data_IF_451224489596
#
_entry.id   IF_451224489596
#
_cell.length_a   1.000
_cell.length_b   1.000
_cell.length_c   1.000
_cell.angle_alpha   90.00
_cell.angle_beta   90.00
_cell.angle_gamma   90.00
#
_symmetry.space_group_name_H-M   'P 1'
#
loop_
_entity.id
_entity.type
_entity.pdbx_description
1 polymer ?
#
# COMPACT_ATOMS: atom_id res chain seq x y z
N UNK A 1 6.69 3.74 16.28
CA UNK A 1 6.51 2.69 15.52
C UNK A 1 6.04 1.72 16.54
N UNK A 2 5.17 0.93 16.35
CA UNK A 2 4.87 0.03 17.17
C UNK A 2 5.69 -1.48 18.05
N UNK A 3 5.16 -1.06 18.95
CA UNK A 3 6.00 -2.14 19.79
C UNK A 3 6.16 -3.63 19.01
N UNK A 4 6.62 -5.05 19.40
CA UNK A 4 6.80 -6.56 18.52
C UNK A 4 5.03 -6.73 18.60
N UNK A 5 4.56 -6.74 20.29
CA UNK A 5 3.42 -6.78 20.58
C UNK A 5 2.31 -6.43 19.82
N UNK A 6 2.04 -5.00 20.16
CA UNK A 6 1.43 -3.96 19.32
C UNK A 6 0.81 -4.56 17.50
N UNK A 7 2.34 -4.67 16.97
CA UNK A 7 2.36 -4.92 15.81
C UNK A 7 1.72 -6.43 15.18
N UNK A 8 2.09 -7.14 16.32
CA UNK A 8 1.31 -8.52 16.25
C UNK A 8 0.16 -8.76 15.97
N UNK A 9 -0.32 -7.84 17.06
CA UNK A 9 -1.99 -7.65 17.25
C UNK A 9 -2.27 -6.99 16.17
N UNK A 10 -1.84 -6.23 15.50
CA UNK A 10 -2.64 -5.43 14.59
C UNK A 10 -2.60 -6.46 13.14
N UNK A 11 -1.73 -7.13 13.23
CA UNK A 11 -2.00 -7.68 11.84
C UNK A 11 -3.05 -8.94 12.00
N UNK A 12 -3.20 -9.68 13.50
CA UNK A 12 -4.07 -10.70 13.97
C UNK A 12 -6.00 -9.91 13.57
N UNK A 13 -5.98 -8.85 13.66
CA UNK A 13 -6.81 -7.66 14.05
C UNK A 13 -7.22 -7.51 12.33
N UNK A 14 -6.32 -6.84 11.62
CA UNK A 14 -6.47 -6.65 10.25
C UNK A 14 -6.84 -7.60 9.08
N UNK A 15 -6.29 -9.07 9.83
CA UNK A 15 -6.42 -10.41 9.00
C UNK A 15 -7.99 -11.09 9.16
N UNK A 16 -8.66 -11.01 10.84
CA UNK A 16 -9.35 -10.91 10.96
C UNK A 16 -11.10 -9.77 10.12
N UNK A 17 -10.42 -9.05 10.13
CA UNK A 17 -11.54 -8.03 9.41
C UNK A 17 -11.44 -8.28 8.18
N UNK A 18 -10.66 -9.23 6.87
CA UNK A 18 -10.32 -9.57 6.07
C UNK A 18 -11.00 -10.37 5.57
N UNK A 19 -10.91 -10.82 7.12
CA UNK A 19 -11.90 -12.61 6.98
C UNK A 19 -13.36 -12.33 6.92
N UNK A 20 -13.45 -11.19 7.38
CA UNK A 20 -14.93 -10.80 7.37
C UNK A 20 -15.21 -10.41 6.16
N UNK A 21 -14.67 -9.19 5.79
CA UNK A 21 -15.06 -8.78 4.48
C UNK A 21 -15.14 -9.98 3.46
N UNK A 22 -14.16 -10.71 2.97
CA UNK A 22 -14.24 -11.71 2.52
C UNK A 22 -15.43 -13.31 2.76
N UNK A 23 -16.40 -12.39 3.51
CA UNK A 23 -17.45 -13.60 3.83
C UNK A 23 -18.71 -12.65 3.30
N UNK A 24 -18.71 -11.28 3.36
CA UNK A 24 -20.04 -10.36 2.48
C UNK A 24 -20.36 -10.56 1.17
N UNK A 25 -21.15 -11.32 0.95
CA UNK A 25 -22.29 -11.57 0.10
C UNK A 25 -21.33 -10.37 -1.31
N UNK A 26 -22.18 -9.40 -1.33
CA UNK A 26 -21.49 -8.20 -1.70
C UNK A 26 -20.12 -7.92 -2.32
N UNK A 27 -19.43 -8.50 -1.53
CA UNK A 27 -17.44 -9.08 -2.10
C UNK A 27 -17.33 -9.59 -3.05
N UNK A 28 -18.05 -11.03 -2.26
CA UNK A 28 -17.13 -12.45 -2.37
C UNK A 28 -18.49 -12.62 -4.16
N UNK A 29 -19.22 -12.55 -4.78
CA UNK A 29 -19.84 -13.56 -5.97
C UNK A 29 -19.07 -13.57 -6.89
N UNK A 30 -18.55 -12.07 -7.53
CA UNK A 30 -17.82 -12.22 -8.97
C UNK A 30 -16.68 -11.21 -9.07
N UNK A 31 -16.51 -10.82 -8.20
CA UNK A 31 -15.19 -9.59 -8.21
C UNK A 31 -13.99 -9.91 -7.82
N UNK A 32 -13.64 -11.28 -6.81
CA UNK A 32 -12.17 -11.30 -6.67
C UNK A 32 -12.37 -12.86 -6.44
N UNK A 33 -12.06 -13.44 -7.42
CA UNK A 33 -12.21 -15.43 -7.17
C UNK A 33 -11.13 -15.88 -6.50
N UNK A 34 -10.31 -15.34 -5.73
CA UNK A 34 -9.14 -15.43 -4.79
C UNK A 34 -9.04 -15.02 -3.48
N UNK A 35 -9.97 -13.77 -3.15
CA UNK A 35 -9.75 -12.96 -2.22
C UNK A 35 -8.94 -12.27 -1.78
N UNK A 36 -8.26 -11.91 -2.93
CA UNK A 36 -7.39 -10.92 -3.03
C UNK A 36 -8.24 -9.49 -3.08
N UNK A 37 -8.66 -8.39 -2.37
CA UNK A 37 -9.14 -7.13 -2.47
C UNK A 37 -8.37 -5.96 -2.69
N UNK A 38 -8.43 -5.39 -4.08
CA UNK A 38 -7.56 -4.10 -4.59
C UNK A 38 -7.71 -3.06 -3.34
N UNK A 39 -7.13 -2.11 -3.09
CA UNK A 39 -7.22 -0.86 -1.97
C UNK A 39 -8.20 -0.05 -2.13
N UNK A 40 -8.55 -0.10 -3.11
CA UNK A 40 -10.45 0.65 -3.82
C UNK A 40 -11.19 -0.38 -3.08
N UNK A 41 -11.35 -1.75 -2.77
CA UNK A 41 -12.51 -2.11 -1.95
C UNK A 41 -12.49 -2.43 -0.93
N UNK A 42 -11.22 -2.04 -0.07
CA UNK A 42 -10.90 -1.80 1.34
C UNK A 42 -11.69 -0.63 1.64
N UNK A 43 -11.02 0.67 1.07
CA UNK A 43 -11.84 1.94 1.15
C UNK A 43 -12.81 1.85 1.23
N UNK A 44 -13.25 1.37 0.30
CA UNK A 44 -14.90 1.19 0.16
C UNK A 44 -16.06 0.99 0.59
N UNK A 45 -15.03 -0.22 1.65
CA UNK A 45 -15.80 -1.12 2.78
C UNK A 45 -15.81 -0.33 4.08
N UNK A 46 -15.27 0.96 3.82
CA UNK A 46 -15.22 1.97 5.32
C UNK A 46 -15.19 1.46 6.65
N UNK A 47 -14.47 0.19 6.73
CA UNK A 47 -13.93 -1.06 8.08
C UNK A 47 -13.10 -0.08 8.90
N UNK A 48 -12.30 0.72 8.55
CA UNK A 48 -11.58 1.91 9.25
C UNK A 48 -11.35 3.23 8.45
N UNK A 49 -11.49 4.10 9.36
CA UNK A 49 -10.90 5.94 8.69
C UNK A 49 -9.91 6.10 8.13
N UNK A 50 -9.67 5.35 6.78
CA UNK A 50 -8.57 5.35 5.83
C UNK A 50 -9.20 6.16 4.16
N UNK A 51 -8.30 6.80 3.95
CA UNK A 51 -8.43 7.77 2.68
C UNK A 51 -7.16 8.30 1.96
N UNK A 52 -7.62 7.25 0.29
CA UNK A 52 -6.38 7.90 -0.30
C UNK A 52 -6.35 9.13 -0.63
N UNK A 53 -5.35 10.15 -0.62
CA UNK A 53 -4.94 11.55 -1.20
C UNK A 53 -4.49 11.38 -2.96
N UNK A 54 -5.48 11.03 -4.01
CA UNK A 54 -4.77 11.39 -5.25
C UNK A 54 -4.08 12.29 -5.56
N UNK A 55 -4.23 13.48 -5.23
CA UNK A 55 -3.46 14.55 -5.24
C UNK A 55 -1.82 14.96 -4.81
N UNK A 56 -1.90 13.63 -4.20
CA UNK A 56 -0.47 13.33 -3.64
C UNK A 56 0.21 11.79 -3.51
N UNK A 57 -0.23 10.89 -5.09
CA UNK A 57 -0.54 9.28 -5.30
C UNK A 57 0.60 9.13 -6.70
N UNK A 58 1.34 8.61 -6.78
CA UNK A 58 2.41 8.27 -7.93
C UNK A 58 1.89 7.18 -8.22
N UNK A 59 2.02 7.19 -10.14
CA UNK A 59 2.10 6.16 -10.58
C UNK A 59 3.16 6.00 -11.34
N UNK A 60 3.57 4.91 -11.86
CA UNK A 60 4.95 4.56 -12.77
C UNK A 60 4.66 3.14 -13.16
N UNK A 61 5.83 3.02 -14.10
CA UNK A 61 6.21 1.87 -15.11
C UNK A 61 7.73 1.27 -14.01
N UNK A 62 7.86 -0.13 -14.14
CA UNK A 62 9.13 -0.78 -14.14
C UNK A 62 9.87 -1.41 -15.57
N UNK A 63 10.86 -0.99 -14.76
CA UNK A 63 11.66 -1.51 -16.31
C UNK A 63 11.56 -0.31 -17.91
N UNK A 64 11.15 0.85 -17.50
CA UNK A 64 11.58 2.07 -18.53
C UNK A 64 12.46 2.21 -18.63
N UNK A 65 13.96 2.11 -18.06
CA UNK A 65 15.39 1.70 -18.29
C UNK A 65 15.92 0.66 -19.31
N UNK A 66 14.80 -0.61 -19.38
CA UNK A 66 14.77 -2.10 -20.93
C UNK A 66 14.49 -1.95 -21.42
N UNK A 67 12.62 -1.13 -21.21
CA UNK A 67 11.34 -1.24 -22.55
C UNK A 67 12.14 0.11 -23.00
N UNK A 68 12.35 -0.47 -24.58
CA UNK A 68 12.18 1.09 -25.30
C UNK A 68 10.69 1.60 -25.59
N UNK A 69 9.17 1.33 -25.36
CA UNK A 69 7.94 1.17 -25.40
C UNK A 69 7.89 2.57 -24.38
N UNK A 70 8.62 2.00 -23.20
CA UNK A 70 8.12 2.52 -21.94
C UNK A 70 9.39 4.32 -21.49
N UNK A 71 10.36 4.13 -22.37
CA UNK A 71 11.09 5.31 -22.31
C UNK A 71 10.93 6.48 -21.65
N UNK A 72 9.11 7.17 -22.20
CA UNK A 72 8.79 8.20 -21.56
C UNK A 72 8.06 8.13 -20.60
N UNK A 73 7.78 7.01 -19.98
CA UNK A 73 6.85 6.73 -18.77
C UNK A 73 7.70 7.55 -17.57
N UNK A 74 6.74 7.46 -16.57
CA UNK A 74 7.21 7.80 -15.08
C UNK A 74 8.03 6.35 -14.79
N UNK A 75 9.14 6.55 -14.24
CA UNK A 75 9.95 5.60 -13.48
C UNK A 75 10.04 5.68 -12.03
N UNK A 76 10.42 4.14 -11.70
CA UNK A 76 10.50 3.80 -10.09
C UNK A 76 11.40 4.89 -9.95
N UNK A 77 12.51 5.70 -10.19
CA UNK A 77 13.45 6.95 -9.98
C UNK A 77 12.31 8.25 -10.00
N UNK A 78 11.69 8.33 -10.41
CA UNK A 78 10.61 9.25 -10.99
C UNK A 78 10.02 9.46 -9.71
N UNK A 79 8.86 8.43 -9.42
CA UNK A 79 8.33 8.31 -8.27
C UNK A 79 8.78 8.45 -7.07
N UNK A 80 10.39 7.62 -6.78
CA UNK A 80 11.03 8.00 -5.64
C UNK A 80 11.23 9.11 -5.17
N UNK A 81 11.77 10.07 -6.30
CA UNK A 81 12.10 11.12 -6.39
C UNK A 81 10.45 12.56 -5.56
N UNK A 82 9.69 12.08 -6.61
CA UNK A 82 8.43 12.70 -6.05
C UNK A 82 7.52 12.71 -4.79
N UNK A 83 7.36 11.56 -3.81
CA UNK A 83 7.47 11.32 -2.82
C UNK A 83 8.29 11.51 -1.87
N UNK A 84 9.85 11.46 -1.81
CA UNK A 84 10.53 11.99 -1.12
C UNK A 84 11.26 13.65 -1.13
N UNK A 85 10.54 14.40 -2.02
CA UNK A 85 10.40 15.58 -2.35
C UNK A 85 9.55 16.11 -1.14
N UNK A 86 10.50 17.30 -0.30
CA UNK A 86 9.72 17.58 0.58
C UNK A 86 9.60 17.24 1.71
N UNK A 87 10.36 16.09 2.20
CA UNK A 87 9.95 15.21 3.48
C UNK A 87 10.20 16.26 4.30
N UNK A 88 9.01 16.28 5.74
CA UNK A 88 9.59 17.07 6.91
C UNK A 88 9.35 15.85 7.90
N UNK A 89 9.15 17.14 9.10
CA UNK A 89 9.05 15.80 10.35
C UNK A 89 8.07 15.01 10.45
N UNK A 90 6.90 15.13 9.11
CA UNK A 90 5.77 14.42 9.37
C UNK A 90 6.01 13.75 8.66
N UNK A 91 5.60 12.07 8.75
CA UNK A 91 5.89 10.96 8.22
C UNK A 91 4.85 10.82 6.76
N UNK A 92 5.28 10.43 5.58
CA UNK A 92 4.05 10.12 4.92
C UNK A 92 3.96 8.41 4.84
N UNK A 93 2.65 8.04 4.59
CA UNK A 93 2.61 6.94 4.86
C UNK A 93 1.38 6.45 3.11
N UNK A 94 2.84 5.43 2.43
CA UNK A 94 1.74 4.48 1.32
C UNK A 94 1.41 3.54 1.12
N UNK A 95 0.37 3.15 0.62
CA UNK A 95 0.19 1.74 -0.14
C UNK A 95 0.80 1.66 -1.29
N UNK A 96 1.87 0.67 -1.58
CA UNK A 96 2.54 0.77 -2.86
C UNK A 96 1.80 -0.72 -3.09
N UNK A 97 1.45 -0.46 -4.32
CA UNK A 97 0.71 -1.85 -5.05
C UNK A 97 1.11 -2.11 -6.61
N UNK A 98 0.94 -3.40 -6.80
CA UNK A 98 1.54 -3.96 -8.24
C UNK A 98 1.38 -5.19 -8.02
N UNK A 99 1.27 -5.65 -9.32
CA UNK A 99 0.58 -7.14 -9.76
C UNK A 99 -0.12 -8.02 -8.49
N UNK A 100 -1.21 -7.78 -8.08
CA UNK A 100 -1.61 -7.87 -6.74
C UNK A 100 -1.74 -8.01 -5.37
N UNK A 101 -0.28 -7.65 -5.32
CA UNK A 101 0.50 -7.26 -4.15
C UNK A 101 0.18 -6.03 -3.66
N UNK A 102 0.06 -5.46 -2.10
CA UNK A 102 0.39 -4.52 -1.83
C UNK A 102 1.08 -4.41 -0.03
N UNK A 103 1.89 -3.60 -0.04
CA UNK A 103 2.86 -3.29 0.98
C UNK A 103 2.72 -1.64 1.09
N UNK A 104 2.95 -1.61 2.71
CA UNK A 104 2.71 -0.07 3.63
C UNK A 104 4.33 0.26 3.57
N UNK A 105 4.39 1.61 2.56
CA UNK A 105 5.97 2.29 2.36
C UNK A 105 5.63 3.31 3.58
N UNK A 106 6.15 3.45 4.71
CA UNK A 106 6.31 4.80 5.67
C UNK A 106 7.48 5.74 5.29
N UNK A 107 7.56 6.76 4.85
CA UNK A 107 9.02 7.38 4.64
C UNK A 107 8.99 8.76 6.06
N UNK A 108 9.99 8.94 7.12
CA UNK A 108 10.19 9.62 7.70
C UNK A 108 11.64 10.53 7.11
N UNK A 109 12.01 11.41 7.38
CA UNK A 109 13.03 12.22 7.15
C UNK A 109 14.06 11.36 6.91
N UNK A 110 14.61 10.66 7.84
CA UNK A 110 16.27 10.00 7.90
C UNK A 110 15.90 8.24 7.98
N UNK A 111 14.78 8.05 7.91
CA UNK A 111 14.27 6.30 7.63
C UNK A 111 12.99 5.90 6.92
N UNK A 112 12.62 4.97 5.98
CA UNK A 112 12.27 4.61 5.21
C UNK A 112 11.71 3.16 5.57
N UNK A 113 10.28 2.67 6.13
CA UNK A 113 9.91 1.43 6.06
C UNK A 113 9.06 0.74 5.58
N UNK A 114 9.44 -0.29 5.01
CA UNK A 114 8.49 -1.43 4.63
C UNK A 114 7.69 -2.33 5.01
N UNK A 115 6.64 -2.31 5.63
CA UNK A 115 5.44 -3.01 6.45
C UNK A 115 5.15 -4.09 5.25
N UNK A 116 5.23 -5.15 5.05
CA UNK A 116 4.28 -6.41 4.21
C UNK A 116 4.48 -7.94 4.96
N UNK A 117 2.74 -8.16 4.74
CA UNK A 117 2.60 -9.65 4.77
C UNK A 117 2.92 -10.36 4.51
N UNK A 118 3.99 -9.94 3.50
CA UNK A 118 4.74 -11.21 2.62
C UNK A 118 4.04 -12.06 1.59
N UNK A 119 2.53 -11.81 1.45
CA UNK A 119 1.85 -12.03 0.90
C UNK A 119 0.87 -13.81 1.28
N UNK A 120 1.60 -13.72 2.55
CA UNK A 120 0.45 -14.24 3.92
C UNK A 120 -0.87 -14.02 3.81
N UNK A 121 -1.54 -14.56 2.69
CA UNK A 121 -2.99 -13.88 2.88
C UNK A 121 -3.70 -13.61 3.90
N UNK A 122 -4.07 -12.25 4.41
CA UNK A 122 -4.85 -12.05 5.15
C UNK A 122 -6.45 -13.20 5.32
N UNK A 123 -6.82 -13.13 3.78
CA UNK A 123 -7.90 -13.94 4.17
C UNK A 123 -7.28 -15.50 4.58
N UNK A 124 -6.44 -16.18 4.70
CA UNK A 124 -5.60 -17.17 5.30
C UNK A 124 -5.90 -17.43 7.14
N UNK A 125 -5.60 -16.42 7.74
CA UNK A 125 -5.41 -16.19 8.84
C UNK A 125 -4.05 -15.85 8.85
N UNK A 126 -3.69 -14.38 8.37
CA UNK A 126 -2.28 -14.00 8.20
C UNK A 126 -2.05 -13.23 9.94
N UNK A 127 -0.56 -14.12 10.80
CA UNK A 127 -0.73 -13.56 12.02
C UNK A 127 0.65 -13.07 12.27
N UNK A 128 2.15 -12.64 11.29
CA UNK A 128 2.63 -12.25 11.22
C UNK A 128 3.15 -11.06 9.42
N UNK A 129 3.65 -10.19 10.00
CA UNK A 129 4.64 -9.49 8.56
C UNK A 129 5.81 -8.95 9.14
N UNK A 130 6.71 -8.71 8.02
CA UNK A 130 7.83 -8.13 8.28
C UNK A 130 7.99 -6.53 8.25
N UNK A 131 8.64 -5.78 9.03
CA UNK A 131 9.14 -4.31 9.02
C UNK A 131 10.42 -4.35 8.39
N UNK A 132 10.74 -4.02 7.38
CA UNK A 132 12.18 -3.80 6.95
C UNK A 132 12.33 -2.21 7.65
N UNK A 133 13.30 -2.12 7.86
CA UNK A 133 13.95 -0.19 7.91
C UNK A 133 14.66 0.03 7.52
N UNK A 134 15.27 0.90 6.59
CA UNK A 134 16.28 1.63 6.16
C UNK A 134 16.38 2.59 6.86
N UNK A 135 17.54 3.20 7.32
CA UNK A 135 18.16 4.00 7.78
C UNK A 135 19.80 5.05 7.28
N UNK A 136 20.06 5.64 7.78
CA UNK A 136 21.57 6.22 7.60
C UNK A 136 22.74 5.04 7.45
N UNK A 137 22.44 3.90 8.83
CA UNK A 137 23.40 3.11 9.00
C UNK A 137 23.11 1.76 7.94
N UNK A 138 21.85 1.98 6.77
CA UNK A 138 21.81 1.16 5.82
C UNK A 138 22.75 1.08 4.58
N UNK A 139 23.12 -0.14 4.20
CA UNK A 139 24.02 -0.61 3.01
C UNK A 139 23.15 -1.95 1.89
N UNK A 140 23.19 -1.60 1.20
CA UNK A 140 23.06 -3.06 -0.05
C UNK A 140 24.44 -2.96 -0.71
N UNK A 141 24.72 -3.87 -0.75
CA UNK A 141 25.84 -4.46 -1.46
C UNK A 141 25.16 -5.49 -3.00
N UNK A 142 26.54 -5.16 -4.19
CA UNK A 142 25.93 -5.89 -5.48
C UNK A 142 26.79 -7.33 -5.24
N UNK A 143 26.64 -8.29 -6.32
CA UNK A 143 26.61 -9.50 -5.76
C UNK A 143 28.95 -9.65 -6.19
N UNK A 144 29.03 -8.58 -6.71
CA UNK A 144 30.74 -8.69 -6.48
C UNK A 144 31.12 -7.55 -5.04
N UNK A 145 30.50 -7.30 -4.43
CA UNK A 145 30.74 -6.80 -2.95
C UNK A 145 30.81 -5.44 -3.16
N UNK A 146 30.58 -4.80 -4.11
CA UNK A 146 30.61 -3.15 -4.11
C UNK A 146 29.41 -2.48 -3.68
N UNK A 147 29.32 -1.57 -2.91
CA UNK A 147 28.02 -0.60 -2.74
C UNK A 147 27.33 -0.40 -3.86
N UNK A 148 26.33 -0.71 -3.36
CA UNK A 148 25.38 -0.11 -4.14
C UNK A 148 24.38 0.95 -4.23
N UNK A 149 23.94 0.95 -2.70
CA UNK A 149 23.56 2.13 -2.36
C UNK A 149 23.66 2.08 -0.60
N UNK A 150 23.20 3.38 -0.20
CA UNK A 150 23.40 3.40 1.24
C UNK A 150 22.61 3.89 1.88
N UNK A 151 21.90 4.15 3.24
CA UNK A 151 21.14 5.20 4.00
C UNK A 151 19.65 4.95 2.85
N UNK A 152 18.82 6.01 3.84
CA UNK A 152 17.51 5.65 2.94
C UNK A 152 17.70 5.19 1.33
N UNK A 153 18.02 5.64 0.74
CA UNK A 153 18.05 5.02 -0.63
C UNK A 153 17.63 3.75 -1.17
N UNK A 154 18.38 2.89 0.27
CA UNK A 154 18.91 1.60 -0.20
C UNK A 154 16.94 0.88 -0.04
N UNK A 155 15.89 1.72 0.70
CA UNK A 155 14.54 1.36 0.42
C UNK A 155 14.24 1.31 -0.80
N UNK A 156 14.28 2.07 -1.75
CA UNK A 156 14.02 2.18 -3.23
C UNK A 156 15.03 0.95 -3.89
N UNK A 157 16.00 0.96 -4.09
CA UNK A 157 17.14 -0.34 -4.67
C UNK A 157 16.17 -1.71 -4.03
N UNK A 158 16.01 -1.60 -2.59
CA UNK A 158 15.22 -2.98 -2.37
C UNK A 158 14.37 -3.25 -3.03
N UNK A 159 12.94 -1.98 -3.03
CA UNK A 159 11.73 -2.36 -3.98
C UNK A 159 12.13 -2.71 -5.46
N UNK A 160 13.31 -2.21 -6.02
CA UNK A 160 13.67 -2.18 -7.56
C UNK A 160 14.07 -3.38 -7.33
N UNK A 161 14.61 -4.15 -6.52
CA UNK A 161 14.91 -5.89 -6.37
C UNK A 161 13.71 -6.50 -6.43
N UNK A 162 12.88 -6.28 -5.74
CA UNK A 162 11.76 -6.77 -5.15
C UNK A 162 10.77 -6.72 -6.43
N UNK A 163 10.34 -6.05 -7.20
CA UNK A 163 9.35 -5.63 -7.91
C UNK A 163 10.05 -6.30 -9.38
N UNK A 164 11.17 -5.64 -9.67
CA UNK A 164 11.42 -5.95 -10.69
C UNK A 164 12.40 -6.85 -11.72
N UNK A 165 13.14 -7.59 -10.66
CA UNK A 165 14.21 -8.26 -11.01
C UNK A 165 14.36 -9.14 -12.61
N UNK A 166 12.93 -10.17 -12.03
CA UNK A 166 13.03 -11.31 -13.22
C UNK A 166 11.50 -11.14 -13.67
N UNK A 167 11.07 -10.23 -13.39
CA UNK A 167 9.34 -10.29 -13.88
C UNK A 167 9.37 -9.22 -15.03
N UNK A 168 10.37 -7.91 -15.41
CA UNK A 168 10.71 -7.10 -15.76
C UNK A 168 11.27 -7.69 -17.65
N UNK A 169 12.32 -8.69 -17.22
CA UNK A 169 13.08 -9.33 -18.41
C UNK A 169 12.04 -10.41 -19.23
N UNK A 170 11.24 -11.00 -18.24
CA UNK A 170 10.08 -11.73 -18.78
C UNK A 170 9.58 -11.72 -19.32
N UNK A 171 8.49 -10.69 -18.95
CA UNK A 171 7.52 -9.75 -19.77
C UNK A 171 7.72 -9.01 -21.11
N UNK A 172 8.40 -8.34 -21.49
CA UNK A 172 9.77 -7.71 -22.21
C UNK A 172 9.75 -8.75 -23.80
N UNK A 173 10.31 -9.88 -23.04
CA UNK A 173 10.46 -11.36 -24.14
C UNK A 173 9.33 -11.80 -24.50
N UNK A 174 8.23 -12.11 -23.58
CA UNK A 174 7.07 -12.66 -24.14
C UNK A 174 5.93 -11.64 -25.03
N UNK A 175 6.25 -10.38 -25.08
CA UNK A 175 5.60 -9.14 -25.30
C UNK A 175 6.02 -9.35 -26.89
N UNK A 176 7.56 -8.94 -26.88
CA UNK A 176 8.49 -9.40 -28.36
C UNK A 176 7.92 -10.52 -28.79
N UNK A 177 7.72 -11.70 -28.42
CA UNK A 177 7.27 -12.74 -29.51
C UNK A 177 5.71 -13.05 -29.61
N UNK A 178 4.96 -12.46 -29.13
CA UNK A 178 3.67 -12.11 -29.24
C UNK A 178 3.48 -13.02 -28.42
N UNK A 179 3.68 -13.10 -27.69
CA UNK A 179 2.59 -14.20 -26.35
C UNK A 179 1.82 -13.35 -25.70
N UNK A 180 2.11 -12.02 -25.29
CA UNK A 180 1.19 -10.73 -24.79
C UNK A 180 0.68 -9.23 -25.54
N UNK A 181 -0.24 -8.80 -25.31
CA UNK A 181 -0.61 -7.70 -26.07
C UNK A 181 0.29 -6.22 -25.28
N UNK A 182 0.03 -5.60 -25.80
CA UNK A 182 0.68 -4.15 -25.23
C UNK A 182 -0.41 -3.78 -23.92
N UNK A 183 -1.01 -3.39 -23.79
CA UNK A 183 -2.22 -3.33 -22.46
C UNK A 183 -2.06 -4.41 -20.92
N UNK A 184 -1.74 -5.91 -21.61
CA UNK A 184 -1.31 -6.54 -20.00
C UNK A 184 0.27 -6.32 -19.63
N UNK A 185 0.90 -5.88 -20.59
CA UNK A 185 2.28 -5.36 -20.54
C UNK A 185 2.32 -4.41 -19.39
N UNK A 186 1.30 -3.13 -20.34
CA UNK A 186 1.24 -2.35 -18.88
C UNK A 186 0.76 -2.59 -17.60
N UNK A 187 -0.13 -3.16 -17.57
CA UNK A 187 -0.92 -4.04 -16.12
C UNK A 187 -0.12 -4.17 -15.32
N UNK A 188 0.91 -5.27 -15.98
CA UNK A 188 1.95 -5.84 -15.28
C UNK A 188 2.76 -4.88 -14.93
N UNK A 189 3.35 -4.11 -15.36
CA UNK A 189 4.73 -3.14 -15.35
C UNK A 189 4.29 -2.01 -14.11
N UNK A 190 3.19 -1.78 -14.18
CA UNK A 190 2.28 -0.52 -13.28
C UNK A 190 2.50 -0.72 -11.91
N UNK A 191 3.29 0.29 -11.24
CA UNK A 191 3.62 0.38 -9.88
C UNK A 191 2.51 1.28 -9.01
N UNK A 192 1.64 1.41 -8.32
CA UNK A 192 1.09 2.37 -7.48
C UNK A 192 1.00 2.55 -6.08
N UNK A 193 2.08 3.89 -6.18
CA UNK A 193 2.21 4.32 -4.35
C UNK A 193 0.99 5.29 -4.04
N UNK A 194 0.24 4.94 -3.63
CA UNK A 194 -1.18 5.82 -2.72
C UNK A 194 -0.87 6.21 -1.51
N UNK A 195 -0.59 7.30 -1.59
CA UNK A 195 -0.39 8.53 -0.30
C UNK A 195 -1.94 8.39 0.81
N UNK A 196 -1.85 7.72 1.67
CA UNK A 196 -2.72 7.38 2.49
C UNK A 196 -2.58 8.64 3.43
N UNK A 197 -4.31 9.17 3.65
CA UNK A 197 -4.76 10.00 4.04
C UNK A 197 -5.29 9.85 5.64
N UNK A 198 -5.10 10.44 6.85
CA UNK A 198 -5.94 9.59 7.98
C UNK A 198 -7.27 10.74 8.04
N UNK A 199 -8.54 10.54 8.14
CA UNK A 199 -9.44 11.11 8.46
C UNK A 199 -9.32 11.54 9.54
N UNK A 200 -9.35 13.14 9.58
CA UNK A 200 -9.83 13.22 11.22
C UNK A 200 -11.65 12.49 11.73
N UNK A 201 -11.32 11.75 12.42
CA UNK A 201 -12.85 11.52 12.92
C UNK A 201 -13.78 12.17 13.20
N UNK A 202 -15.03 11.65 12.03
CA UNK A 202 -16.21 12.37 12.31
C UNK A 202 -16.65 12.40 13.00
N UNK A 203 -16.82 13.59 14.18
CA UNK A 203 -17.87 13.81 15.35
C UNK A 203 -19.01 12.61 15.14
N UNK A 204 -19.17 11.98 16.10
CA UNK A 204 -20.01 11.24 16.31
C UNK A 204 -21.50 11.95 16.53
N UNK A 205 -22.58 12.28 15.70
CA UNK A 205 -23.73 13.11 15.51
C UNK A 205 -24.12 12.34 16.98
N UNK A 206 -24.51 13.13 18.10
CA UNK A 206 -25.26 12.06 19.49
C UNK A 206 -26.70 12.65 18.92
N UNK A 207 -27.58 11.90 19.00
CA UNK A 207 -28.56 11.94 18.42
C UNK A 207 -29.68 12.28 19.80
N UNK A 208 -30.39 13.61 19.89
CA UNK A 208 -30.60 13.94 20.59
C UNK A 208 -32.13 12.78 20.88
N UNK A 209 -32.19 12.82 22.11
CA UNK A 209 -33.03 11.82 23.08
C UNK A 209 -33.94 13.29 23.17
N UNK A 210 -34.53 13.23 22.76
CA UNK A 210 -36.27 13.88 23.03
C UNK A 210 -36.79 13.50 24.33
N UNK A 211 -36.54 14.28 25.34
CA UNK A 211 -37.42 14.47 26.73
C UNK A 211 -38.79 14.33 26.67
N UNK A 212 -39.88 13.95 26.99
CA UNK A 212 -40.93 13.47 26.93
C UNK A 212 -41.81 14.93 28.09
N UNK A 213 -42.56 15.61 27.38
CA UNK A 213 -42.67 16.76 28.02
C UNK A 213 -44.10 16.28 29.52
N UNK A 214 -43.81 16.53 30.80
CA UNK A 214 -44.88 16.10 31.25
C UNK A 214 -45.93 17.19 31.85
N UNK A 215 -47.41 16.89 32.17
CA UNK A 215 -48.35 17.93 31.87
C UNK A 215 -48.63 18.65 33.38
N UNK A 216 -48.47 20.00 33.18
CA UNK A 216 -48.39 20.90 34.15
C UNK A 216 -49.82 20.81 34.56
N UNK A 217 -49.95 20.56 36.28
CA UNK A 217 -51.47 20.73 37.00
C UNK A 217 -50.94 21.87 37.77
N UNK A 218 -51.73 23.07 38.00
CA UNK A 218 -51.97 23.64 39.37
C UNK A 218 -53.43 24.62 39.49
N UNK A 219 -54.07 24.13 40.20
CA UNK A 219 -55.36 24.54 40.63
C UNK A 219 -55.17 26.42 40.91
N UNK A 220 -55.93 27.08 40.63
CA UNK A 220 -57.19 27.85 41.28
C UNK A 220 -57.61 29.01 40.45
#
# INVERSE_FOLDING_TARGET
MPTRVQFESLIVEGSSEWRALSNESSYCQNKFSNNHFDIETVINAGIRPVSICTDRSVTGMLGVEKIKLLKDMFSLDNMWETITKDLTTEPKNFVVGWNDHFFVLKLELHVCYIIDSYGSRLFRGCNQAYMLKFDDSSVIYSTDRQILCTGKDCCKEYMRKFLSSNIVMKLEKEYKRGYIQLPYLYEKLQVDMNYMCLNAPSPVSSSSTSSYDAPSSLQL
#
